data_IF_081724010693
#
_entry.id   IF_081724010693
#
_cell.length_a   1.000
_cell.length_b   1.000
_cell.length_c   1.000
_cell.angle_alpha   90.00
_cell.angle_beta   90.00
_cell.angle_gamma   90.00
#
_symmetry.space_group_name_H-M   'P 1'
#
loop_
_entity.id
_entity.type
_entity.pdbx_description
1 polymer ?
#
# COMPACT_ATOMS: atom_id res chain seq x y z
N UNK A 1 -11.43 -22.62 21.50
CA UNK A 1 -10.22 -22.07 21.39
C UNK A 1 -9.37 -22.51 19.82
N UNK A 2 -9.70 -21.71 19.23
CA UNK A 2 -8.86 -22.07 17.91
C UNK A 2 -7.88 -21.56 17.57
N UNK A 3 -6.80 -20.91 18.91
CA UNK A 3 -5.62 -19.96 18.54
C UNK A 3 -4.57 -20.78 18.56
N UNK A 4 -3.44 -20.42 17.49
CA UNK A 4 -2.15 -20.79 18.11
C UNK A 4 -1.07 -20.84 19.38
N UNK A 5 -0.71 -21.72 19.80
CA UNK A 5 0.14 -21.40 21.38
C UNK A 5 1.41 -20.74 21.00
N UNK A 6 1.29 -19.59 21.82
CA UNK A 6 2.18 -18.85 21.96
C UNK A 6 3.58 -19.77 22.07
N UNK A 7 4.65 -18.83 21.20
CA UNK A 7 6.04 -19.45 21.25
C UNK A 7 6.85 -18.98 22.43
N UNK A 8 6.70 -17.80 22.79
CA UNK A 8 7.23 -17.13 24.40
C UNK A 8 6.76 -16.30 25.02
N UNK A 9 5.67 -17.42 26.28
CA UNK A 9 4.49 -17.13 26.82
C UNK A 9 4.85 -16.03 27.82
N UNK A 10 6.22 -16.21 28.36
CA UNK A 10 6.68 -14.96 29.60
C UNK A 10 7.00 -13.86 28.84
N UNK A 11 6.87 -13.78 27.61
CA UNK A 11 6.79 -12.27 26.41
C UNK A 11 5.47 -11.68 26.94
N UNK A 12 4.90 -12.84 26.48
CA UNK A 12 2.95 -11.99 26.77
C UNK A 12 2.97 -11.67 27.83
N UNK A 13 3.06 -12.22 28.81
CA UNK A 13 3.23 -12.01 30.37
C UNK A 13 3.10 -11.08 30.71
N UNK A 14 5.06 -10.51 30.41
CA UNK A 14 5.67 -9.52 30.60
C UNK A 14 4.89 -8.30 29.92
N UNK A 15 4.00 -8.31 28.44
CA UNK A 15 3.58 -7.46 28.02
C UNK A 15 2.40 -7.14 28.62
N UNK A 16 1.75 -7.75 29.10
CA UNK A 16 0.30 -7.60 30.14
C UNK A 16 0.70 -7.04 31.58
N UNK A 17 1.51 -7.54 32.27
CA UNK A 17 1.86 -6.76 33.54
C UNK A 17 2.53 -5.33 32.94
N UNK A 18 3.40 -4.88 31.96
CA UNK A 18 4.09 -3.43 31.64
C UNK A 18 2.78 -3.43 30.99
N UNK A 19 1.29 -3.26 30.75
CA UNK A 19 0.91 -2.72 29.85
C UNK A 19 -0.32 -1.95 31.34
N UNK A 20 -0.15 -2.91 32.25
CA UNK A 20 -1.11 -2.74 33.49
C UNK A 20 -0.85 -2.01 34.63
N UNK A 21 0.63 -1.76 34.45
CA UNK A 21 1.86 -1.59 35.58
C UNK A 21 2.82 -1.34 35.23
N UNK A 22 3.12 -0.13 34.37
CA UNK A 22 4.02 0.71 33.47
C UNK A 22 5.70 0.79 34.84
N UNK A 23 6.40 -0.49 34.34
CA UNK A 23 7.95 -0.18 34.89
C UNK A 23 8.23 1.44 34.57
N UNK A 24 9.31 1.97 35.39
CA UNK A 24 9.91 3.32 35.49
C UNK A 24 10.92 3.37 34.16
N UNK A 25 10.87 4.53 33.32
CA UNK A 25 11.30 4.52 32.34
C UNK A 25 10.59 3.90 31.01
N UNK A 26 9.93 3.12 31.17
CA UNK A 26 9.34 2.31 29.67
C UNK A 26 8.24 3.29 29.09
N UNK A 27 8.49 2.94 27.69
CA UNK A 27 7.48 3.91 27.19
C UNK A 27 5.80 3.70 27.00
N UNK A 28 5.43 2.74 27.94
CA UNK A 28 4.09 2.83 28.14
C UNK A 28 4.18 3.52 29.33
N UNK A 29 3.31 5.04 29.80
CA UNK A 29 3.59 6.15 30.91
C UNK A 29 2.51 6.14 31.83
N UNK A 30 1.26 5.13 31.53
CA UNK A 30 0.45 5.29 32.57
C UNK A 30 -0.01 3.44 32.19
N UNK A 31 -1.00 3.12 33.31
CA UNK A 31 -2.11 1.99 32.93
C UNK A 31 -2.55 2.15 31.85
N UNK A 32 -2.59 0.67 30.46
CA UNK A 32 -3.29 1.00 29.69
C UNK A 32 -3.53 1.80 28.26
N UNK A 33 -1.94 2.25 28.49
CA UNK A 33 -1.65 3.71 27.06
C UNK A 33 -1.26 2.43 26.09
N UNK A 34 -1.92 2.51 25.13
CA UNK A 34 -2.20 1.38 23.93
C UNK A 34 -0.58 1.88 23.47
N UNK A 35 -0.74 3.24 22.95
CA UNK A 35 0.46 3.61 22.18
C UNK A 35 1.85 4.20 22.78
N UNK A 36 2.44 3.56 23.95
CA UNK A 36 3.29 3.51 24.91
C UNK A 36 3.04 2.25 24.44
N UNK A 37 2.77 1.30 25.00
CA UNK A 37 2.61 -0.61 24.20
C UNK A 37 3.41 -0.71 22.61
N UNK A 38 2.65 -0.19 21.79
CA UNK A 38 2.51 -0.39 20.58
C UNK A 38 4.31 0.10 19.96
N UNK A 39 4.95 1.35 20.98
CA UNK A 39 6.10 2.19 20.59
C UNK A 39 7.23 1.28 21.35
N UNK A 40 6.74 0.43 22.52
CA UNK A 40 7.51 -0.62 22.97
C UNK A 40 8.00 -1.64 22.33
N UNK A 41 6.96 -2.02 21.64
CA UNK A 41 6.84 -3.60 20.24
C UNK A 41 7.52 -2.79 18.94
N UNK A 42 7.30 -2.07 18.26
CA UNK A 42 7.96 -1.49 17.36
C UNK A 42 9.35 -0.73 17.87
N UNK A 43 9.97 -0.26 18.61
CA UNK A 43 11.18 0.04 19.05
C UNK A 43 12.25 -1.37 19.37
N UNK A 44 11.60 -2.42 19.68
CA UNK A 44 12.16 -3.70 20.08
C UNK A 44 12.93 -4.12 19.07
N UNK A 45 14.34 -4.68 19.32
CA UNK A 45 15.36 -4.92 18.65
C UNK A 45 14.80 -6.46 17.68
N UNK A 46 13.59 -7.09 18.20
CA UNK A 46 12.97 -8.34 17.49
C UNK A 46 12.45 -7.61 16.06
N UNK A 47 11.55 -6.53 16.27
CA UNK A 47 10.49 -6.07 15.48
C UNK A 47 11.67 -5.30 14.56
N UNK A 48 12.93 -4.62 14.68
CA UNK A 48 13.20 -3.60 13.90
C UNK A 48 14.62 -4.86 13.13
N UNK A 49 14.36 -6.08 13.42
CA UNK A 49 15.56 -6.82 12.45
C UNK A 49 15.04 -7.32 10.72
N UNK A 50 15.81 -7.18 10.31
CA UNK A 50 16.10 -7.66 8.69
C UNK A 50 14.99 -8.99 8.71
N UNK A 51 14.49 -8.77 6.97
CA UNK A 51 13.65 -10.07 7.06
C UNK A 51 14.84 -11.28 6.14
N UNK A 52 16.11 -10.52 5.90
CA UNK A 52 17.21 -11.61 5.04
C UNK A 52 17.23 -12.99 5.87
N UNK A 53 17.13 -13.64 4.96
CA UNK A 53 17.20 -15.32 5.05
C UNK A 53 18.40 -15.53 5.19
N UNK A 54 19.33 -16.27 5.78
CA UNK A 54 20.66 -16.68 5.86
C UNK A 54 20.78 -18.66 5.56
N UNK A 55 22.10 -19.03 5.21
CA UNK A 55 21.63 -20.53 5.49
C UNK A 55 21.90 -20.81 6.38
N UNK A 56 22.22 -20.18 7.41
CA UNK A 56 22.54 -20.09 9.19
C UNK A 56 21.08 -20.30 9.42
N UNK A 57 20.01 -18.98 8.62
CA UNK A 57 18.57 -19.12 9.88
C UNK A 57 17.83 -20.08 9.72
N UNK A 58 18.12 -21.10 8.55
CA UNK A 58 17.68 -22.19 7.51
C UNK A 58 17.82 -23.54 8.63
N UNK A 59 19.55 -23.28 8.65
CA UNK A 59 19.70 -24.74 9.42
C UNK A 59 19.23 -24.34 10.61
N UNK A 60 19.01 -23.25 11.72
CA UNK A 60 19.03 -23.88 13.31
C UNK A 60 17.33 -23.37 13.08
N UNK A 61 16.69 -22.38 12.76
CA UNK A 61 15.70 -22.09 12.99
C UNK A 61 14.75 -21.46 11.48
N UNK A 62 14.28 -22.40 10.74
CA UNK A 62 13.68 -22.10 9.87
C UNK A 62 12.66 -22.01 10.34
N UNK A 63 11.51 -22.38 11.04
CA UNK A 63 10.31 -21.74 11.11
C UNK A 63 9.94 -20.07 11.65
N UNK A 64 11.47 -19.87 12.06
CA UNK A 64 11.87 -18.26 12.93
C UNK A 64 11.18 -18.73 13.95
N UNK A 65 11.40 -19.20 14.91
CA UNK A 65 10.47 -19.72 16.34
C UNK A 65 11.02 -18.91 17.46
N UNK A 66 12.27 -18.23 17.42
CA UNK A 66 13.59 -17.63 17.49
C UNK A 66 13.69 -16.19 17.62
N UNK A 67 12.41 -16.07 16.72
CA UNK A 67 12.27 -14.17 16.22
C UNK A 67 14.08 -14.13 15.85
N UNK A 68 14.40 -14.83 15.20
CA UNK A 68 15.99 -14.67 14.88
C UNK A 68 15.52 -13.45 13.68
N UNK A 69 14.85 -12.89 12.46
CA UNK A 69 14.31 -12.38 11.43
C UNK A 69 13.01 -11.68 11.93
N UNK A 70 13.04 -10.49 11.14
CA UNK A 70 11.54 -10.26 11.16
C UNK A 70 10.90 -10.99 9.85
N UNK A 71 9.30 -11.71 9.61
CA UNK A 71 8.62 -12.36 9.22
C UNK A 71 8.19 -11.52 8.03
N UNK A 72 8.38 -11.76 6.64
CA UNK A 72 8.05 -11.37 5.18
C UNK A 72 6.57 -11.11 5.53
N UNK A 73 5.43 -9.93 5.74
CA UNK A 73 4.28 -10.47 5.28
C UNK A 73 3.73 -9.11 4.40
N UNK A 74 2.96 -9.77 3.72
CA UNK A 74 2.08 -8.96 2.47
C UNK A 74 1.34 -8.35 3.17
N UNK A 75 0.91 -7.29 2.95
CA UNK A 75 -0.40 -6.21 3.60
C UNK A 75 -1.36 -6.44 3.21
N UNK A 76 -2.42 -6.05 3.94
CA UNK A 76 -4.21 -6.37 4.16
C UNK A 76 -4.53 -5.55 3.32
N UNK A 77 -5.48 -5.92 2.67
CA UNK A 77 -6.25 -4.80 1.28
C UNK A 77 -6.30 -3.49 2.00
N UNK A 78 -6.56 -3.17 3.21
CA UNK A 78 -6.64 -1.63 3.85
C UNK A 78 -5.37 -0.81 3.17
N UNK A 79 -4.19 -2.04 4.18
CA UNK A 79 -2.68 -1.24 4.14
C UNK A 79 -2.02 -0.75 2.14
N UNK A 80 -2.73 -1.81 1.61
CA UNK A 80 -2.08 -1.56 -0.14
C UNK A 80 -2.77 -0.80 -0.24
N UNK A 81 -4.23 -0.27 -0.02
CA UNK A 81 -4.81 0.99 -1.06
C UNK A 81 -3.97 2.21 0.19
N UNK A 82 -4.23 2.00 1.69
CA UNK A 82 -3.38 3.64 2.20
C UNK A 82 -2.00 3.97 1.78
N UNK A 83 -1.16 2.67 1.47
CA UNK A 83 0.11 3.11 1.07
C UNK A 83 0.18 3.27 -0.03
N UNK A 84 -0.70 3.11 -1.10
CA UNK A 84 -0.60 3.40 -2.41
C UNK A 84 -1.29 4.99 -2.63
N UNK A 85 -1.87 5.49 -1.61
CA UNK A 85 -2.33 7.09 -0.92
C UNK A 85 -1.69 7.57 -0.33
N UNK A 86 -0.37 7.42 0.41
CA UNK A 86 0.50 7.88 0.93
C UNK A 86 1.54 8.30 -0.06
N UNK A 87 2.42 7.17 -0.92
CA UNK A 87 3.06 7.45 -1.26
C UNK A 87 2.68 8.47 -2.73
N UNK A 88 1.74 7.95 -3.46
CA UNK A 88 0.73 9.12 -4.25
C UNK A 88 0.54 10.79 -3.80
N UNK A 89 1.00 10.71 -2.14
CA UNK A 89 0.46 11.93 -1.67
C UNK A 89 -1.16 12.66 -1.05
N UNK A 90 -2.02 11.64 -2.04
CA UNK A 90 -3.44 11.68 -1.79
C UNK A 90 -4.06 11.51 -0.23
N UNK A 91 -3.36 11.10 0.51
CA UNK A 91 -4.07 10.28 1.58
C UNK A 91 -4.37 11.40 2.44
N UNK A 92 -6.15 10.99 2.69
CA UNK A 92 -6.68 12.41 3.55
C UNK A 92 -6.21 11.41 5.00
N UNK A 93 -6.01 11.96 5.95
CA UNK A 93 -5.98 11.89 7.22
C UNK A 93 -7.16 11.87 8.16
N UNK A 94 -8.32 11.99 7.93
CA UNK A 94 -9.46 12.11 8.33
C UNK A 94 -10.12 11.42 9.37
N UNK A 95 -10.21 11.41 10.79
CA UNK A 95 -10.47 10.12 11.46
C UNK A 95 -11.99 10.25 11.79
N UNK A 96 -12.93 9.67 11.94
CA UNK A 96 -14.09 8.96 11.88
C UNK A 96 -14.81 9.43 10.70
N UNK A 97 -16.41 9.63 11.14
CA UNK A 97 -16.91 9.83 9.76
C UNK A 97 -17.67 8.51 9.39
N UNK A 98 -19.18 9.12 8.41
CA UNK A 98 -19.23 7.76 7.62
C UNK A 98 -18.40 7.27 6.86
N UNK A 99 -18.88 5.75 6.27
CA UNK A 99 -17.75 5.14 5.03
C UNK A 99 -18.33 6.10 3.73
N UNK A 100 -16.68 5.98 3.05
CA UNK A 100 -16.97 6.40 1.53
C UNK A 100 -16.90 5.27 0.39
N UNK A 101 -16.97 5.88 -0.34
CA UNK A 101 -17.06 5.02 -1.96
C UNK A 101 -15.77 5.50 -3.04
N UNK A 102 -14.69 5.07 -2.54
CA UNK A 102 -13.84 4.76 -3.27
C UNK A 102 -13.78 4.38 -4.82
N UNK A 103 -13.15 5.44 -6.00
CA UNK A 103 -13.65 4.53 -7.08
C UNK A 103 -13.46 3.50 -7.32
N UNK A 104 -14.30 2.87 -8.68
CA UNK A 104 -13.99 1.05 -8.85
C UNK A 104 -14.54 0.95 -10.34
N UNK A 105 -14.45 0.00 -10.62
CA UNK A 105 -14.91 -0.17 -12.51
C UNK A 105 -15.95 -0.35 -12.10
N UNK A 106 -16.34 0.60 -13.38
CA UNK A 106 -18.20 0.86 -13.72
C UNK A 106 -18.71 -0.35 -13.67
N UNK A 107 -20.06 -0.34 -13.63
CA UNK A 107 -21.08 -1.53 -14.21
C UNK A 107 -21.33 -3.15 -13.38
N UNK A 108 -20.31 -2.98 -11.80
CA UNK A 108 -20.29 -3.85 -11.23
C UNK A 108 -21.81 -4.09 -10.33
N UNK A 109 -22.30 -3.31 -9.85
CA UNK A 109 -23.48 -2.95 -9.08
C UNK A 109 -24.74 -3.04 -9.47
N UNK A 110 -24.79 -2.24 -11.30
CA UNK A 110 -25.96 -2.61 -12.30
C UNK A 110 -26.08 -3.95 -12.47
N UNK A 111 -24.86 -4.70 -12.64
CA UNK A 111 -24.97 -5.88 -12.92
C UNK A 111 -25.76 -7.16 -11.73
N UNK A 112 -25.04 -6.79 -10.54
CA UNK A 112 -25.33 -7.50 -9.07
C UNK A 112 -27.06 -6.93 -8.78
N UNK A 113 -27.62 -5.31 -9.36
CA UNK A 113 -28.90 -4.98 -8.80
C UNK A 113 -29.60 -5.06 -9.87
N UNK A 114 -29.72 -5.77 -11.04
CA UNK A 114 -30.66 -5.55 -11.92
C UNK A 114 -31.01 -3.71 -12.48
N UNK A 115 -30.03 -2.99 -11.94
CA UNK A 115 -30.06 -1.82 -12.92
C UNK A 115 -30.26 -1.14 -11.50
N UNK A 116 -30.73 -1.41 -10.70
CA UNK A 116 -31.37 -0.67 -9.29
C UNK A 116 -30.82 0.29 -8.10
N UNK A 117 -29.42 0.04 -8.41
CA UNK A 117 -28.58 0.42 -7.19
C UNK A 117 -26.72 1.03 -8.15
N UNK A 118 -26.62 1.96 -7.53
CA UNK A 118 -25.38 2.60 -8.29
C UNK A 118 -24.65 2.67 -7.15
N UNK A 119 -23.06 2.77 -7.32
CA UNK A 119 -21.82 2.91 -6.49
C UNK A 119 -21.86 4.20 -6.65
N UNK A 120 -22.08 5.33 -5.44
CA UNK A 120 -22.11 6.70 -5.46
C UNK A 120 -20.18 7.02 -5.12
N UNK A 121 -19.82 7.43 -6.03
CA UNK A 121 -18.39 7.34 -5.99
C UNK A 121 -18.12 8.97 -5.30
N UNK A 122 -17.56 8.95 -4.25
CA UNK A 122 -16.97 9.94 -3.42
C UNK A 122 -16.34 10.87 -4.41
N UNK A 123 -16.17 11.99 -3.97
CA UNK A 123 -15.73 13.05 -4.41
C UNK A 123 -14.38 14.11 -3.08
N UNK A 124 -13.70 14.99 -3.68
CA UNK A 124 -12.98 15.74 -3.28
C UNK A 124 -12.12 14.69 -2.09
N UNK A 125 -12.40 14.96 -0.10
CA UNK A 125 -11.10 14.49 0.08
C UNK A 125 -11.90 13.24 0.88
N UNK A 126 -12.94 13.00 1.03
CA UNK A 126 -13.60 11.90 1.14
C UNK A 126 -13.02 10.32 0.03
N UNK A 127 -12.80 10.81 -1.29
CA UNK A 127 -12.32 9.94 -2.29
C UNK A 127 -10.82 9.10 -2.07
N UNK A 128 -10.09 9.63 -0.83
CA UNK A 128 -8.96 9.29 -0.45
C UNK A 128 -8.45 8.84 0.51
N UNK A 129 -10.04 8.65 1.31
CA UNK A 129 -9.85 8.33 2.98
C UNK A 129 -8.94 6.84 2.52
N UNK A 130 -8.47 6.66 4.07
CA UNK A 130 -8.15 5.46 4.44
C UNK A 130 -9.26 4.11 4.41
N UNK A 131 -8.74 3.31 4.11
CA UNK A 131 -9.38 2.03 3.54
C UNK A 131 -10.40 1.40 4.62
N UNK A 132 -10.13 1.76 5.54
CA UNK A 132 -11.04 1.10 6.68
C UNK A 132 -11.72 1.76 6.87
N UNK A 133 -12.35 3.25 5.81
CA UNK A 133 -13.41 3.60 5.60
C UNK A 133 -14.40 3.11 4.41
N UNK A 134 -13.48 2.60 3.63
CA UNK A 134 -14.32 2.04 2.57
C UNK A 134 -16.00 0.93 2.90
N UNK A 135 -16.81 1.73 2.20
CA UNK A 135 -17.59 1.13 1.97
C UNK A 135 -17.65 -0.44 1.62
N UNK A 136 -18.59 -1.30 2.90
CA UNK A 136 -18.72 -2.90 2.46
C UNK A 136 -19.59 -3.06 2.25
N UNK A 137 -20.04 -4.14 1.33
CA UNK A 137 -21.46 -4.57 1.17
C UNK A 137 -21.19 -5.94 0.48
N UNK A 138 -21.85 -6.63 1.48
CA UNK A 138 -21.21 -8.75 1.71
C UNK A 138 -21.55 -9.01 0.75
N UNK A 139 -22.69 -8.85 -0.35
CA UNK A 139 -23.15 -8.96 -1.57
C UNK A 139 -21.88 -8.66 -2.77
N UNK A 140 -21.64 -7.47 -2.84
CA UNK A 140 -21.09 -6.48 -3.59
C UNK A 140 -19.88 -6.06 -2.82
N UNK A 141 -18.68 -6.86 -2.59
CA UNK A 141 -17.80 -6.31 -1.49
C UNK A 141 -17.24 -5.71 -2.49
N UNK A 142 -16.45 -3.96 -2.25
CA UNK A 142 -15.51 -3.12 -3.19
C UNK A 142 -14.39 -3.92 -3.95
N UNK A 143 -14.08 -4.32 -4.88
CA UNK A 143 -13.30 -5.29 -6.04
C UNK A 143 -12.07 -5.18 -5.29
N UNK A 144 -10.56 -4.20 -5.36
CA UNK A 144 -9.62 -4.45 -5.19
C UNK A 144 -9.01 -4.93 -3.85
N UNK A 145 -10.25 -4.44 -2.84
CA UNK A 145 -9.85 -5.38 -1.11
C UNK A 145 -9.89 -6.84 -1.53
N UNK A 146 -11.21 -6.68 -2.23
CA UNK A 146 -11.87 -8.39 -2.16
C UNK A 146 -10.42 -9.57 -3.27
N UNK A 147 -9.81 -9.12 -3.77
CA UNK A 147 -8.88 -9.18 -5.09
C UNK A 147 -7.51 -9.06 -4.08
N UNK A 148 -7.04 -8.43 -2.57
CA UNK A 148 -6.17 -8.54 -2.02
C UNK A 148 -7.13 -9.28 -0.51
N UNK A 149 -7.92 -9.89 -0.27
CA UNK A 149 -8.03 -10.93 0.63
C UNK A 149 -8.90 -10.25 1.61
N UNK A 150 -9.20 -9.48 1.52
CA UNK A 150 -10.37 -8.43 2.57
C UNK A 150 -11.06 -9.76 2.99
N UNK A 151 -11.46 -9.95 3.96
CA UNK A 151 -12.74 -10.92 4.34
C UNK A 151 -13.76 -10.52 3.45
N UNK A 152 -14.69 -11.07 3.32
CA UNK A 152 -16.47 -11.28 2.54
C UNK A 152 -17.05 -10.75 4.33
N UNK A 153 -16.84 -10.89 5.41
CA UNK A 153 -17.65 -10.52 6.46
C UNK A 153 -19.54 -11.24 6.14
N UNK A 154 -19.10 -12.22 5.57
CA UNK A 154 -20.51 -13.39 5.65
C UNK A 154 -20.00 -14.34 7.13
N UNK A 155 -19.03 -14.65 7.20
CA UNK A 155 -18.74 -15.39 8.33
C UNK A 155 -17.65 -14.58 9.25
N UNK A 156 -17.52 -14.62 10.37
CA UNK A 156 -16.30 -14.85 11.60
C UNK A 156 -14.75 -14.77 10.90
N UNK A 157 -14.07 -14.52 10.67
CA UNK A 157 -12.44 -14.91 10.06
C UNK A 157 -11.92 -14.81 11.44
N UNK A 158 -11.30 -16.05 11.89
CA UNK A 158 -9.98 -15.63 12.95
C UNK A 158 -8.84 -15.07 12.80
N UNK A 159 -8.56 -15.42 11.58
CA UNK A 159 -7.17 -14.88 10.52
C UNK A 159 -7.83 -14.44 9.01
N UNK A 160 -6.89 -13.69 8.77
CA UNK A 160 -6.78 -13.31 7.18
C UNK A 160 -5.39 -14.22 6.49
N UNK A 161 -5.47 -14.81 5.18
CA UNK A 161 -4.65 -15.85 4.79
C UNK A 161 -4.55 -14.69 3.09
N UNK A 162 -3.12 -14.48 3.65
CA UNK A 162 -2.63 -13.13 2.28
C UNK A 162 -2.19 -14.34 1.40
N UNK A 163 -2.52 -13.71 0.06
CA UNK A 163 -2.21 -14.76 -1.35
C UNK A 163 -1.52 -14.09 -1.82
N UNK A 164 -0.78 -14.20 -3.04
CA UNK A 164 0.23 -13.37 -4.28
C UNK A 164 -0.47 -13.94 -5.23
N UNK A 165 -1.33 -13.18 -5.67
CA UNK A 165 -1.66 -13.98 -7.29
C UNK A 165 -1.75 -13.02 -8.43
N UNK A 166 -1.52 -13.40 -9.74
CA UNK A 166 -1.52 -12.42 -10.85
C UNK A 166 -2.74 -11.30 -10.46
N UNK A 167 -3.68 -11.44 -10.29
CA UNK A 167 -5.35 -10.96 -10.31
C UNK A 167 -4.31 -9.20 -9.50
N UNK A 168 -3.96 -9.81 -8.33
CA UNK A 168 -3.73 -8.51 -7.44
C UNK A 168 -2.79 -7.53 -8.22
N UNK A 169 -1.68 -8.00 -9.05
CA UNK A 169 -0.99 -7.33 -10.01
C UNK A 169 -1.56 -6.65 -11.12
N UNK A 170 -2.65 -7.52 -11.76
CA UNK A 170 -3.68 -6.79 -12.41
C UNK A 170 -4.23 -5.66 -12.14
N UNK A 171 -4.45 -5.61 -11.27
CA UNK A 171 -5.61 -4.85 -9.80
C UNK A 171 -4.89 -3.50 -9.83
N UNK A 172 -3.43 -3.51 -9.13
CA UNK A 172 -2.68 -2.74 -8.91
C UNK A 172 -2.23 -1.37 -10.16
N UNK A 173 -2.22 -2.63 -11.30
CA UNK A 173 -2.07 -2.10 -12.91
C UNK A 173 -3.21 -1.00 -13.40
N UNK A 174 -4.57 -1.45 -13.34
CA UNK A 174 -5.28 -1.07 -14.20
C UNK A 174 -6.81 -0.81 -12.93
N UNK A 175 -6.71 -0.96 -12.43
CA UNK A 175 -8.20 -0.57 -11.06
C UNK A 175 -7.99 0.97 -10.75
N UNK A 176 -9.16 1.55 -11.56
CA UNK A 176 -9.26 3.33 -12.02
C UNK A 176 -8.15 3.99 -10.76
N UNK A 177 -8.85 3.53 -9.39
CA UNK A 177 -7.95 3.67 -8.37
C UNK A 177 -6.71 3.59 -8.27
N UNK A 178 -5.98 2.97 -8.44
CA UNK A 178 -4.44 3.09 -8.70
C UNK A 178 -4.22 3.36 -9.56
N UNK A 179 -4.70 3.68 -10.97
CA UNK A 179 -4.23 4.65 -12.03
C UNK A 179 -4.27 5.93 -11.72
N UNK A 180 -5.60 6.30 -10.58
CA UNK A 180 -5.18 7.53 -10.41
C UNK A 180 -4.22 7.95 -9.13
N UNK A 181 -3.82 6.60 -8.34
CA UNK A 181 -3.13 7.16 -7.13
C UNK A 181 -1.44 6.99 -8.09
N UNK A 182 -1.35 6.41 -9.14
CA UNK A 182 0.08 6.75 -10.07
C UNK A 182 0.14 7.92 -10.65
N UNK A 183 -0.98 7.99 -11.29
CA UNK A 183 -0.79 9.75 -11.71
C UNK A 183 -0.53 10.77 -10.74
N UNK A 184 -1.02 10.67 -10.07
CA UNK A 184 -0.66 11.30 -8.56
C UNK A 184 0.94 11.37 -8.18
N UNK A 185 1.13 10.14 -8.06
CA UNK A 185 2.66 9.89 -7.68
C UNK A 185 3.57 10.00 -9.19
N UNK A 186 3.12 10.35 -9.97
CA UNK A 186 3.91 10.26 -11.06
C UNK A 186 4.14 12.04 -11.27
N UNK A 187 3.12 13.20 -11.07
CA UNK A 187 3.32 14.12 -10.88
C UNK A 187 3.94 14.60 -9.41
N UNK A 188 4.39 14.02 -8.27
CA UNK A 188 5.18 13.86 -7.45
C UNK A 188 6.89 13.64 -7.67
N UNK A 189 6.96 12.66 -8.49
CA UNK A 189 8.11 12.36 -9.23
C UNK A 189 8.81 13.39 -9.77
N UNK A 190 7.82 14.14 -10.73
CA UNK A 190 8.41 15.25 -11.66
C UNK A 190 8.67 16.27 -11.08
N UNK A 191 7.81 16.89 -9.78
CA UNK A 191 7.59 18.08 -8.69
C UNK A 191 8.84 17.93 -7.85
N UNK A 192 9.48 16.86 -6.65
CA UNK A 192 9.69 16.37 -5.96
C UNK A 192 10.97 15.90 -6.14
N UNK A 193 11.10 14.78 -7.40
CA UNK A 193 12.19 13.70 -7.72
C UNK A 193 13.37 14.21 -8.22
N UNK A 194 13.68 15.89 -8.15
CA UNK A 194 14.91 16.06 -9.60
C UNK A 194 14.56 16.51 -10.55
N UNK A 195 16.34 16.78 -11.17
CA UNK A 195 15.57 17.74 -12.32
C UNK A 195 15.92 16.60 -13.57
N UNK A 196 16.64 15.07 -13.73
CA UNK A 196 16.90 13.94 -14.51
C UNK A 196 16.17 13.16 -13.97
N UNK A 197 15.36 12.01 -15.26
CA UNK A 197 15.03 11.12 -14.90
C UNK A 197 15.77 9.99 -14.21
N UNK A 198 16.70 9.97 -13.89
CA UNK A 198 18.18 8.85 -12.92
C UNK A 198 17.87 9.34 -11.60
N UNK A 199 17.32 10.78 -10.88
CA UNK A 199 17.03 11.54 -9.84
C UNK A 199 15.87 11.38 -9.69
N UNK A 200 14.65 11.27 -10.14
CA UNK A 200 13.00 11.50 -10.09
C UNK A 200 13.57 9.39 -9.67
N UNK A 201 13.77 8.99 -10.92
CA UNK A 201 13.89 7.01 -10.90
C UNK A 201 13.96 6.87 -9.42
N UNK A 202 15.24 7.25 -8.67
CA UNK A 202 16.04 7.13 -7.43
C UNK A 202 15.21 7.56 -6.07
N UNK A 203 15.03 8.73 -6.37
CA UNK A 203 13.63 9.44 -5.43
C UNK A 203 12.41 8.55 -5.27
N UNK A 204 11.72 8.46 -6.18
CA UNK A 204 10.48 7.12 -6.33
C UNK A 204 10.77 5.43 -6.08
N UNK A 205 12.06 5.28 -5.95
CA UNK A 205 12.47 4.14 -5.62
C UNK A 205 12.60 4.18 -3.73
N UNK A 206 13.33 5.27 -3.65
CA UNK A 206 13.82 5.31 -1.92
C UNK A 206 12.31 5.74 -1.50
N UNK A 207 11.60 6.56 -2.18
CA UNK A 207 10.10 6.93 -1.41
C UNK A 207 9.49 5.53 -1.22
N UNK A 208 9.35 4.52 -2.50
CA UNK A 208 8.80 3.33 -2.13
C UNK A 208 8.77 2.39 -1.41
N UNK A 209 10.43 1.89 -1.21
CA UNK A 209 11.00 1.18 -0.48
C UNK A 209 11.70 1.49 1.10
N UNK A 210 11.71 2.66 0.86
CA UNK A 210 12.09 3.12 2.29
C UNK A 210 13.54 2.71 2.91
N UNK A 211 14.47 2.83 1.55
CA UNK A 211 16.09 2.38 1.42
C UNK A 211 16.85 2.95 0.01
N UNK A 212 18.00 3.04 0.18
CA UNK A 212 18.81 3.03 -1.08
C UNK A 212 18.76 2.49 -2.25
N UNK A 213 18.56 3.01 -3.58
CA UNK A 213 18.46 1.83 -5.04
C UNK A 213 19.18 1.86 -5.15
N UNK A 214 19.39 0.42 -5.82
CA UNK A 214 21.02 -0.19 -6.47
C UNK A 214 20.36 0.77 -7.85
N UNK A 215 21.94 0.83 -8.67
CA UNK A 215 22.30 1.53 -10.23
C UNK A 215 21.28 1.27 -11.09
N UNK A 216 20.86 -0.98 -10.52
CA UNK A 216 20.50 -1.84 -11.51
C UNK A 216 19.06 -1.51 -11.92
N UNK A 217 18.39 -0.93 -10.41
CA UNK A 217 17.32 -0.66 -10.10
C UNK A 217 16.13 1.00 -10.95
N UNK A 218 17.30 1.53 -10.51
CA UNK A 218 17.25 2.74 -11.37
C UNK A 218 17.98 2.80 -12.54
N UNK A 219 17.95 1.99 -13.00
CA UNK A 219 18.53 1.93 -14.38
C UNK A 219 17.54 1.62 -15.56
N UNK A 220 16.91 0.51 -14.79
CA UNK A 220 15.78 -0.30 -14.86
C UNK A 220 14.30 0.51 -15.15
N UNK A 221 14.49 1.36 -14.39
CA UNK A 221 12.87 2.58 -14.47
C UNK A 221 13.64 3.55 -15.29
N UNK A 222 14.77 4.12 -15.05
CA UNK A 222 15.01 5.18 -16.84
C UNK A 222 14.62 4.33 -18.24
N UNK A 223 15.49 3.16 -18.37
CA UNK A 223 14.99 2.59 -19.34
C UNK A 223 13.68 2.25 -19.97
N UNK A 224 12.68 1.72 -18.90
CA UNK A 224 11.14 1.99 -19.04
C UNK A 224 10.48 3.12 -19.41
N UNK A 225 10.53 4.75 -18.93
CA UNK A 225 10.32 5.37 -18.67
C UNK A 225 11.22 6.03 -20.05
N UNK A 226 12.53 6.32 -20.69
CA UNK A 226 12.20 6.50 -22.03
C UNK A 226 12.22 5.89 -23.26
N UNK A 227 11.43 4.98 -22.83
CA UNK A 227 10.56 4.22 -23.90
C UNK A 227 9.17 4.10 -23.92
N UNK A 228 8.47 4.64 -22.48
CA UNK A 228 7.34 4.94 -22.57
C UNK A 228 6.98 6.75 -23.16
N UNK A 229 7.96 7.27 -22.85
CA UNK A 229 8.35 8.85 -23.50
C UNK A 229 8.38 9.05 -25.08
N UNK A 230 9.00 7.63 -25.33
CA UNK A 230 9.06 7.86 -26.90
C UNK A 230 7.83 7.22 -27.59
N UNK A 231 7.35 6.80 -26.72
CA UNK A 231 5.57 6.01 -27.16
C UNK A 231 4.89 7.07 -26.84
N UNK A 232 4.54 8.11 -26.14
CA UNK A 232 3.51 8.60 -25.90
C UNK A 232 3.60 10.30 -26.77
N UNK A 233 5.12 10.16 -27.13
CA UNK A 233 5.25 11.50 -27.78
C UNK A 233 4.20 11.14 -28.95
N UNK A 234 4.79 9.93 -29.66
CA UNK A 234 4.35 9.39 -31.00
C UNK A 234 2.26 9.65 -31.23
N UNK A 235 1.67 9.95 -29.81
CA UNK A 235 0.41 9.44 -29.47
C UNK A 235 0.10 10.50 -28.23
N UNK A 236 -0.25 11.84 -28.79
CA UNK A 236 -0.21 12.87 -27.91
C UNK A 236 -1.77 12.73 -27.05
N UNK A 237 -2.28 12.33 -27.81
CA UNK A 237 -4.32 12.44 -27.34
C UNK A 237 -4.18 11.21 -25.70
N UNK A 238 -3.49 9.90 -26.28
CA UNK A 238 -3.70 9.16 -25.46
C UNK A 238 -2.35 9.58 -24.15
N UNK A 239 -1.17 10.09 -24.50
CA UNK A 239 -0.48 10.85 -23.42
C UNK A 239 -1.08 11.66 -22.56
N UNK A 240 -2.28 12.33 -23.22
CA UNK A 240 -3.16 13.40 -22.19
C UNK A 240 -4.31 12.90 -21.35
N UNK A 241 -4.70 11.81 -21.94
CA UNK A 241 -5.44 11.13 -21.20
C UNK A 241 -4.94 10.48 -19.98
N UNK A 242 -4.00 9.56 -20.47
CA UNK A 242 -3.84 8.62 -19.48
C UNK A 242 -2.89 9.77 -18.21
N UNK A 243 -2.39 11.02 -18.38
CA UNK A 243 -1.82 11.81 -17.75
C UNK A 243 -3.06 12.67 -16.61
N UNK A 244 -4.36 12.60 -17.32
CA UNK A 244 -5.24 13.86 -16.33
C UNK A 244 -6.71 12.57 -16.21
N UNK A 245 -6.88 11.05 -16.81
CA UNK A 245 -8.33 10.85 -16.52
C UNK A 245 -7.94 9.57 -15.62
N UNK A 246 -8.22 9.44 -14.36
CA UNK A 246 -9.68 9.89 -13.56
C UNK A 246 -8.60 11.57 -12.60
N UNK A 247 -7.47 11.93 -12.65
CA UNK A 247 -6.83 12.58 -11.53
C UNK A 247 -7.76 14.32 -11.92
N UNK A 248 -7.39 14.43 -12.99
CA UNK A 248 -7.86 15.90 -13.20
C UNK A 248 -7.21 16.33 -14.40
N UNK A 249 -7.12 17.56 -14.42
CA UNK A 249 -6.41 18.59 -15.52
C UNK A 249 -4.67 18.81 -14.96
N UNK A 250 -3.58 18.73 -16.15
CA UNK A 250 -2.52 19.01 -16.05
C UNK A 250 -2.36 20.17 -15.26
N UNK A 251 -1.27 19.84 -14.26
CA UNK A 251 -0.50 21.07 -13.88
C UNK A 251 0.41 21.62 -14.86
N UNK A 252 0.37 23.00 -14.92
CA UNK A 252 1.00 24.19 -15.41
C UNK A 252 2.38 23.64 -15.24
N UNK A 253 2.55 24.03 -16.56
CA UNK A 253 4.20 23.95 -17.18
C UNK A 253 4.75 22.21 -17.43
N UNK A 254 3.94 21.31 -16.77
CA UNK A 254 4.42 19.87 -17.20
C UNK A 254 3.72 19.43 -18.71
N UNK A 255 4.67 18.48 -19.22
CA UNK A 255 4.14 18.06 -20.70
C UNK A 255 3.43 16.51 -19.99
N UNK A 256 2.04 16.30 -21.06
CA UNK A 256 1.53 15.10 -21.19
C UNK A 256 2.24 13.85 -21.51
N UNK A 257 3.41 13.68 -21.98
CA UNK A 257 3.81 12.59 -22.39
C UNK A 257 4.96 12.43 -21.27
N UNK A 258 5.36 13.24 -20.89
CA UNK A 258 6.16 12.96 -19.75
C UNK A 258 5.56 12.22 -18.66
N UNK A 259 4.49 13.04 -18.68
CA UNK A 259 3.53 12.28 -17.20
C UNK A 259 3.47 11.47 -17.27
N UNK A 260 2.64 10.91 -18.79
CA UNK A 260 2.24 9.92 -19.04
C UNK A 260 3.34 8.83 -18.96
N UNK A 261 4.36 9.02 -19.43
CA UNK A 261 5.64 7.93 -18.91
C UNK A 261 5.84 7.58 -17.55
N UNK A 262 6.04 8.89 -16.76
CA UNK A 262 5.81 8.71 -15.03
C UNK A 262 4.93 7.86 -14.43
N UNK A 263 3.50 8.33 -14.99
CA UNK A 263 2.57 7.28 -14.92
C UNK A 263 2.68 5.73 -14.50
N UNK A 264 3.34 5.50 -16.19
CA UNK A 264 3.74 4.12 -16.34
C UNK A 264 4.81 3.28 -15.19
N UNK A 265 5.58 4.44 -14.67
CA UNK A 265 6.81 4.08 -13.88
C UNK A 265 6.42 4.06 -12.46
N UNK A 266 5.47 4.81 -12.31
CA UNK A 266 4.86 5.35 -10.87
C UNK A 266 3.83 3.96 -10.57
N UNK A 267 2.98 3.38 -11.74
CA UNK A 267 2.46 2.74 -11.35
C UNK A 267 3.07 0.96 -11.69
N UNK A 268 4.42 0.60 -11.89
CA UNK A 268 4.81 -0.35 -11.54
C UNK A 268 5.68 -0.22 -10.19
N UNK A 269 6.32 0.95 -9.87
CA UNK A 269 6.51 1.57 -8.31
C UNK A 269 5.60 1.19 -7.44
N UNK A 270 4.38 0.88 -7.37
CA UNK A 270 3.00 0.87 -6.46
C UNK A 270 3.14 -0.27 -6.86
N UNK A 271 3.46 -1.09 -7.35
CA UNK A 271 3.18 -2.62 -7.75
C UNK A 271 4.48 -3.76 -7.30
N UNK A 272 5.55 -2.99 -6.97
CA UNK A 272 6.84 -3.91 -6.65
C UNK A 272 6.40 -4.51 -5.16
N UNK A 273 6.88 -5.86 -5.62
CA UNK A 273 6.96 -6.70 -4.10
C UNK A 273 7.47 -6.10 -2.84
N UNK A 274 8.26 -5.44 -2.57
CA UNK A 274 8.62 -4.53 -1.79
C UNK A 274 7.76 -3.41 -1.04
N UNK A 275 6.97 -2.65 -2.30
CA UNK A 275 5.64 -2.17 -1.59
C UNK A 275 4.49 -2.86 -1.56
N UNK A 276 4.31 -4.50 -1.43
CA UNK A 276 3.17 -4.66 -1.27
C UNK A 276 3.60 -5.62 0.06
N UNK A 277 4.96 -6.12 0.41
CA UNK A 277 5.13 -6.73 0.95
C UNK A 277 6.02 -6.17 1.93
N UNK A 278 5.82 -6.04 3.61
CA UNK A 278 6.61 -5.98 4.40
C UNK A 278 7.71 -6.80 5.19
N UNK A 279 9.29 -6.23 5.13
CA UNK A 279 10.03 -7.00 5.63
C UNK A 279 11.28 -7.36 5.01
#
# INVERSE_FOLDING_TARGET
>A
TQGTLPTHPELLDWLAVEFMEPSPGSWVRRPWDVKGLLKTIVMSATYRQSSRITAEHLAKDPRNRLLGRYPRRRLDAEGVRDQALALSGLLSRKIGGPSVFPPQPEGLWRAAFNGQRTWPTSTGEDRYRRGIYTFWRRTVPYPSMATFDAPSREICAIRRIPTNTPLQALVTLNDPAYVEMAQALARRLVREGGATPRERAAYGLRLCLCRPPSAAQVDSLVTLYERELEHYRNQPEVAKELATDPLGPLPEGMDPAELAAWTVVANVLLNLDGVLTKG
#
